data_IF_180572550842
#
_entry.id   IF_180572550842
#
_cell.length_a   1.000
_cell.length_b   1.000
_cell.length_c   1.000
_cell.angle_alpha   90.00
_cell.angle_beta   90.00
_cell.angle_gamma   90.00
#
_symmetry.space_group_name_H-M   'P 1'
#
loop_
_entity.id
_entity.type
_entity.pdbx_description
1 polymer ?
#
# COMPACT_ATOMS: atom_id res chain seq x y z
N UNK A 1 -7.91 19.83 4.24
CA UNK A 1 -9.32 18.24 4.49
C UNK A 1 -9.72 17.91 5.31
N UNK A 2 -10.90 17.63 5.62
CA UNK A 2 -11.24 17.70 7.07
C UNK A 2 -10.97 15.97 7.47
N UNK A 3 -10.44 15.76 8.53
CA UNK A 3 -10.21 14.11 9.00
C UNK A 3 -10.60 14.09 10.40
N UNK A 4 -11.22 14.71 10.52
CA UNK A 4 -11.78 14.51 12.22
C UNK A 4 -12.89 13.56 12.53
N UNK A 5 -13.62 13.27 11.52
CA UNK A 5 -14.66 12.54 12.19
C UNK A 5 -13.43 11.09 11.62
N UNK A 6 -12.77 10.89 10.30
CA UNK A 6 -11.76 9.20 10.59
C UNK A 6 -10.98 9.35 11.76
N UNK A 7 -10.57 10.43 12.21
CA UNK A 7 -9.79 10.11 13.43
C UNK A 7 -10.60 9.83 14.58
N UNK A 8 -11.85 10.00 14.61
CA UNK A 8 -12.85 9.57 15.89
C UNK A 8 -13.46 8.32 15.90
N UNK A 9 -13.55 7.99 14.65
CA UNK A 9 -13.85 6.93 14.10
C UNK A 9 -12.70 5.43 13.98
N UNK A 10 -11.87 5.70 13.69
CA UNK A 10 -10.45 5.20 14.31
C UNK A 10 -10.37 5.36 16.36
N UNK A 11 -10.49 6.30 16.75
CA UNK A 11 -10.41 6.03 18.29
C UNK A 11 -11.36 5.52 19.20
N UNK A 12 -12.54 5.15 18.60
CA UNK A 12 -13.78 4.33 18.67
C UNK A 12 -13.27 3.03 18.75
N UNK A 13 -12.31 2.31 17.79
CA UNK A 13 -11.99 0.86 18.10
C UNK A 13 -11.02 0.92 19.72
N UNK A 14 -11.16 -0.18 20.13
CA UNK A 14 -10.95 -0.50 21.37
C UNK A 14 -9.14 -0.39 21.26
N UNK A 15 -8.61 -1.27 20.13
CA UNK A 15 -7.15 -1.31 20.24
C UNK A 15 -6.73 0.10 19.55
N UNK A 16 -7.42 0.88 19.21
CA UNK A 16 -6.74 1.75 18.74
C UNK A 16 -6.66 3.19 19.50
N UNK A 17 -7.69 3.08 20.57
CA UNK A 17 -7.94 4.68 21.11
C UNK A 17 -6.79 5.35 22.09
N UNK A 18 -5.98 4.56 22.54
CA UNK A 18 -4.60 5.20 22.93
C UNK A 18 -3.45 5.27 21.72
N UNK A 19 -3.99 4.93 20.72
CA UNK A 19 -2.83 4.77 19.95
C UNK A 19 -2.08 6.13 19.07
N UNK A 20 -0.35 6.30 19.80
CA UNK A 20 -0.05 7.38 18.61
C UNK A 20 -0.43 6.96 17.09
N UNK A 21 0.06 5.96 16.56
CA UNK A 21 -0.14 6.03 15.22
C UNK A 21 -1.06 6.51 14.24
N UNK A 22 -2.60 6.66 15.33
CA UNK A 22 -3.55 7.24 14.59
C UNK A 22 -3.61 8.76 14.13
N UNK A 23 -2.73 9.33 15.08
CA UNK A 23 -2.47 10.67 14.72
C UNK A 23 -2.00 10.94 13.83
N UNK A 24 -0.56 10.21 13.88
CA UNK A 24 0.82 10.27 13.15
C UNK A 24 -0.15 9.78 11.38
N UNK A 25 -1.22 8.96 11.41
CA UNK A 25 -1.83 8.92 10.55
C UNK A 25 -2.57 9.86 9.57
N UNK A 26 -3.79 10.31 10.47
CA UNK A 26 -3.73 11.69 10.35
C UNK A 26 -3.64 13.02 9.92
N UNK A 27 -2.34 12.96 10.85
CA UNK A 27 -1.82 14.07 10.37
C UNK A 27 -0.83 14.34 8.99
N UNK A 28 -0.36 13.39 8.61
CA UNK A 28 0.15 13.23 7.43
C UNK A 28 -0.81 13.22 6.64
N UNK A 29 -1.78 12.86 6.38
CA UNK A 29 -2.95 12.89 5.10
C UNK A 29 -3.07 14.79 5.25
N UNK A 30 -3.24 14.96 6.30
CA UNK A 30 -3.32 16.60 6.54
C UNK A 30 -2.39 17.58 6.07
N UNK A 31 -1.27 17.06 6.88
CA UNK A 31 -0.07 17.98 6.00
C UNK A 31 0.02 17.96 4.62
N UNK A 32 0.09 16.80 4.17
CA UNK A 32 0.50 15.94 2.77
C UNK A 32 -0.74 16.98 1.49
N UNK A 33 -1.98 16.81 2.15
CA UNK A 33 -2.79 18.02 1.54
C UNK A 33 -2.49 19.10 1.52
N UNK A 34 -1.50 20.08 2.48
CA UNK A 34 -1.27 21.73 1.83
C UNK A 34 -0.06 21.70 0.93
N UNK A 35 0.58 20.53 0.41
CA UNK A 35 1.87 20.26 -0.07
C UNK A 35 1.40 20.66 -1.57
N UNK A 36 2.36 21.43 -1.93
CA UNK A 36 2.47 21.50 -3.74
C UNK A 36 3.90 21.06 -4.40
N UNK A 37 5.08 20.79 -3.78
CA UNK A 37 6.10 20.18 -3.96
C UNK A 37 6.27 18.46 -4.12
N UNK A 38 6.14 18.10 -5.56
CA UNK A 38 5.93 16.53 -5.42
C UNK A 38 7.04 15.95 -4.80
N UNK A 39 8.34 16.11 -4.39
CA UNK A 39 9.08 15.29 -3.51
C UNK A 39 8.63 15.44 -2.29
N UNK A 40 8.99 16.81 -1.70
CA UNK A 40 7.60 16.39 0.02
C UNK A 40 6.00 15.44 0.25
N UNK A 41 5.72 15.77 -1.19
CA UNK A 41 4.75 14.84 -1.28
C UNK A 41 4.70 13.40 -1.24
N UNK A 42 5.86 13.23 -1.94
CA UNK A 42 6.04 11.25 -2.40
C UNK A 42 6.72 11.03 -0.96
N UNK A 43 7.96 11.75 -0.19
CA UNK A 43 7.90 11.97 1.19
C UNK A 43 6.98 11.76 2.45
N UNK A 44 6.06 12.25 1.76
CA UNK A 44 4.82 12.19 2.96
C UNK A 44 4.33 11.21 2.59
N UNK A 45 3.64 10.53 1.61
CA UNK A 45 2.69 9.14 0.87
C UNK A 45 3.50 8.06 1.78
N UNK A 46 5.02 7.80 1.57
CA UNK A 46 5.65 6.93 2.47
C UNK A 46 5.49 7.01 3.70
N UNK A 47 5.93 8.12 4.63
CA UNK A 47 5.39 8.34 5.54
C UNK A 47 4.17 7.87 6.04
N UNK A 48 3.48 8.47 5.19
CA UNK A 48 1.85 7.43 5.43
C UNK A 48 1.26 6.38 5.48
N UNK A 49 2.35 5.69 4.40
CA UNK A 49 2.62 4.20 4.18
C UNK A 49 2.71 3.54 5.70
N UNK A 50 3.77 3.94 5.89
CA UNK A 50 4.49 3.49 7.58
C UNK A 50 3.34 3.86 8.56
N UNK A 51 2.77 4.75 8.51
CA UNK A 51 2.12 5.36 9.76
C UNK A 51 0.50 4.56 9.92
N UNK A 52 -0.09 4.43 8.77
CA UNK A 52 -1.00 3.41 8.21
C UNK A 52 -0.66 1.98 8.83
N UNK A 53 0.54 1.27 8.36
CA UNK A 53 0.57 0.02 8.95
C UNK A 53 0.92 -0.40 10.49
N UNK A 54 1.78 0.61 10.90
CA UNK A 54 2.00 0.44 12.37
C UNK A 54 0.82 0.72 13.13
N UNK A 55 -0.13 1.76 13.00
CA UNK A 55 -1.35 1.58 13.36
C UNK A 55 -2.21 0.17 12.97
N UNK A 56 -2.34 -0.40 12.18
CA UNK A 56 -2.85 -1.47 12.05
C UNK A 56 -2.36 -2.38 12.51
N UNK A 57 -0.74 -2.59 12.86
CA UNK A 57 -0.40 -3.56 13.45
C UNK A 57 -0.79 -3.39 15.07
N UNK A 58 -1.03 -1.97 15.61
CA UNK A 58 -1.76 -2.18 16.67
C UNK A 58 -2.92 -2.48 17.28
N UNK A 59 -3.73 -3.25 15.56
CA UNK A 59 -5.43 -3.74 15.81
C UNK A 59 -5.35 -5.00 15.99
N UNK A 60 -6.24 -5.13 16.90
CA UNK A 60 -6.90 -6.30 17.45
C UNK A 60 -7.56 -7.22 15.48
N UNK A 61 -7.90 -8.12 15.60
CA UNK A 61 -7.89 -8.76 14.46
C UNK A 61 -9.45 -8.05 13.69
N UNK A 62 -10.32 -8.06 14.74
CA UNK A 62 -11.87 -7.25 14.46
C UNK A 62 -11.51 -6.02 14.39
N UNK A 63 -11.04 -5.08 14.86
CA UNK A 63 -10.82 -3.69 14.93
C UNK A 63 -9.61 -3.48 13.76
N UNK A 64 -8.88 -4.11 12.91
CA UNK A 64 -8.22 -3.95 12.27
C UNK A 64 -9.25 -3.80 10.25
N UNK A 65 -10.20 -5.10 10.67
CA UNK A 65 -11.44 -5.31 9.70
C UNK A 65 -12.24 -3.67 9.31
N UNK A 66 -12.50 -3.48 10.18
CA UNK A 66 -13.12 -1.93 10.61
C UNK A 66 -12.66 -0.65 10.21
N UNK A 67 -11.17 -0.61 11.13
CA UNK A 67 -10.21 0.18 10.73
C UNK A 67 -10.03 0.09 9.36
N UNK A 68 -9.43 -0.53 8.23
CA UNK A 68 -9.69 -0.61 7.00
C UNK A 68 -11.10 0.02 6.28
N UNK A 69 -12.29 -0.63 6.65
CA UNK A 69 -13.20 0.13 6.01
C UNK A 69 -13.44 1.53 6.54
N UNK A 70 -13.43 1.87 7.56
CA UNK A 70 -13.32 3.54 8.09
C UNK A 70 -12.28 4.16 7.22
N UNK A 71 -11.20 3.72 7.11
CA UNK A 71 -9.72 4.01 5.99
C UNK A 71 -10.68 4.31 4.80
N UNK A 72 -10.74 3.25 3.96
CA UNK A 72 -11.53 3.29 2.66
C UNK A 72 -12.76 4.60 2.51
N UNK A 73 -14.11 4.87 3.49
CA UNK A 73 -14.61 5.45 3.57
C UNK A 73 -14.58 6.68 3.47
N UNK A 74 -13.21 7.15 4.61
CA UNK A 74 -12.69 8.57 4.32
C UNK A 74 -11.47 8.60 2.89
N UNK A 75 -10.83 7.72 2.26
CA UNK A 75 -10.46 7.67 0.86
C UNK A 75 -11.47 8.58 -0.25
N UNK A 76 -12.72 7.72 -0.66
CA UNK A 76 -13.90 8.18 -1.07
C UNK A 76 -14.10 9.52 -0.97
N UNK A 77 -14.52 9.59 0.34
CA UNK A 77 -14.68 10.91 0.59
C UNK A 77 -13.60 12.15 -0.42
N UNK A 78 -12.48 12.29 0.20
CA UNK A 78 -11.26 13.01 -0.68
C UNK A 78 -10.63 12.16 -1.99
N UNK A 79 -11.10 11.83 -2.82
CA UNK A 79 -11.06 10.92 -3.34
C UNK A 79 -10.25 11.70 -4.53
N UNK A 80 -10.65 12.62 -5.06
CA UNK A 80 -9.73 13.75 -5.92
C UNK A 80 -8.61 14.21 -5.55
N UNK A 81 -8.43 14.27 -3.92
CA UNK A 81 -7.33 15.11 -3.12
C UNK A 81 -6.30 13.89 -3.18
N UNK A 82 -6.83 12.58 -3.04
CA UNK A 82 -5.53 11.58 -2.86
C UNK A 82 -4.92 10.79 -4.24
N UNK A 83 -5.97 11.52 -5.15
CA UNK A 83 -5.29 10.81 -6.93
C UNK A 83 -4.33 11.69 -6.87
N UNK A 84 -4.64 13.29 -6.81
CA UNK A 84 -3.84 14.42 -7.22
C UNK A 84 -2.13 14.58 -6.18
N UNK A 85 -2.12 13.48 -5.16
CA UNK A 85 -0.99 13.05 -4.61
C UNK A 85 -0.24 11.93 -5.14
N UNK A 86 -0.95 10.95 -4.91
CA UNK A 86 -0.57 9.82 -5.94
C UNK A 86 0.27 10.25 -6.97
N UNK A 87 -0.77 10.95 -7.66
CA UNK A 87 0.11 11.29 -8.98
C UNK A 87 1.29 12.05 -9.32
N UNK A 88 1.62 13.34 -8.20
CA UNK A 88 2.61 14.06 -7.93
C UNK A 88 3.70 13.41 -7.14
N UNK A 89 3.64 12.31 -6.26
CA UNK A 89 3.99 11.28 -5.97
C UNK A 89 5.12 10.31 -7.24
N UNK A 90 4.29 9.80 -8.05
CA UNK A 90 4.73 9.11 -9.18
C UNK A 90 5.70 9.77 -9.99
N UNK A 91 5.50 11.04 -10.36
CA UNK A 91 5.95 11.86 -11.29
C UNK A 91 7.50 12.19 -11.10
N UNK A 92 7.91 12.29 -9.56
CA UNK A 92 9.38 11.88 -9.15
C UNK A 92 9.76 10.99 -8.17
N UNK A 93 9.02 9.53 -8.50
CA UNK A 93 9.57 8.29 -8.28
C UNK A 93 9.85 7.69 -9.59
N UNK A 94 10.05 9.00 -10.64
CA UNK A 94 10.31 8.33 -12.32
C UNK A 94 10.98 9.57 -12.96
N UNK A 95 12.23 10.18 -12.37
CA UNK A 95 13.05 10.38 -12.93
C UNK A 95 14.15 10.31 -14.21
N UNK A 96 14.12 8.32 -14.15
CA UNK A 96 14.57 7.93 -15.42
C UNK A 96 13.98 8.03 -16.58
N UNK A 97 12.49 7.95 -17.00
CA UNK A 97 11.49 7.57 -17.88
C UNK A 97 11.71 6.37 -18.93
N UNK A 98 12.66 5.59 -17.72
CA UNK A 98 12.97 3.81 -18.26
C UNK A 98 12.17 3.20 -17.47
N UNK A 99 11.03 2.73 -18.45
CA UNK A 99 10.03 1.80 -18.13
C UNK A 99 11.20 0.46 -17.56
N UNK A 100 10.62 0.20 -16.45
CA UNK A 100 11.63 -0.91 -15.67
C UNK A 100 11.16 -2.30 -16.77
N UNK A 101 12.22 -2.71 -18.07
CA UNK A 101 11.90 -3.47 -18.40
C UNK A 101 11.71 -4.59 -17.63
N UNK A 102 10.82 -5.05 -17.55
CA UNK A 102 10.65 -6.65 -17.34
C UNK A 102 10.85 -7.32 -18.15
N UNK A 103 12.46 -7.45 -18.33
CA UNK A 103 13.22 -8.55 -18.80
C UNK A 103 12.73 -9.97 -18.29
N UNK A 104 12.56 -10.98 -18.76
CA UNK A 104 11.94 -12.10 -18.19
C UNK A 104 13.62 -12.86 -17.60
N UNK A 105 13.44 -12.58 -15.95
CA UNK A 105 14.97 -13.45 -15.50
C UNK A 105 14.43 -14.83 -15.38
N UNK A 106 15.24 -15.72 -16.25
CA UNK A 106 15.57 -16.69 -15.91
C UNK A 106 15.47 -17.13 -14.33
N UNK A 107 14.82 -17.65 -13.45
CA UNK A 107 14.44 -17.90 -11.91
C UNK A 107 16.07 -19.35 -12.37
N UNK A 108 16.86 -19.16 -11.78
CA UNK A 108 17.64 -20.05 -11.16
C UNK A 108 17.10 -20.80 -9.88
N UNK A 109 16.49 -21.68 -9.85
CA UNK A 109 15.57 -22.38 -9.05
C UNK A 109 16.49 -22.56 -7.28
N UNK A 110 18.18 -22.43 -7.25
CA UNK A 110 18.63 -22.63 -6.04
C UNK A 110 18.85 -21.45 -5.66
N UNK A 111 18.57 -20.75 -4.99
CA UNK A 111 18.52 -20.01 -4.29
C UNK A 111 17.71 -18.97 -3.21
N UNK A 112 17.33 -19.90 -1.70
CA UNK A 112 16.60 -20.07 -0.91
C UNK A 112 15.14 -19.22 -1.46
N UNK A 113 13.70 -20.02 -1.47
CA UNK A 113 12.95 -19.89 -1.13
C UNK A 113 12.16 -19.27 -0.53
N UNK A 114 12.25 -17.67 -0.89
CA UNK A 114 11.60 -16.77 0.17
C UNK A 114 9.64 -17.53 -0.28
N UNK A 115 9.31 -18.27 0.68
CA UNK A 115 8.10 -18.45 0.86
C UNK A 115 7.29 -17.20 1.03
N UNK A 116 7.04 -16.08 0.32
CA UNK A 116 5.81 -15.54 0.42
C UNK A 116 5.05 -16.02 -0.17
N UNK A 117 3.97 -16.85 0.15
CA UNK A 117 2.58 -17.65 -0.51
C UNK A 117 2.08 -16.45 -1.14
N UNK A 118 2.51 -16.54 -2.34
CA UNK A 118 1.48 -15.93 -3.35
C UNK A 118 0.27 -16.32 -3.48
N UNK A 119 -0.12 -17.52 -3.45
CA UNK A 119 -1.16 -18.17 -3.95
C UNK A 119 -2.36 -17.81 -2.92
N UNK A 120 -2.31 -18.08 -1.58
CA UNK A 120 -3.44 -17.33 -1.00
C UNK A 120 -3.66 -15.61 -1.57
N UNK A 121 -2.91 -15.32 -1.93
CA UNK A 121 -3.20 -13.45 -1.68
C UNK A 121 -3.60 -14.10 -3.31
N UNK A 122 -3.59 -14.16 -4.40
CA UNK A 122 -3.85 -14.46 -5.65
C UNK A 122 -5.25 -14.82 -5.29
N UNK A 123 -5.53 -16.25 -4.72
CA UNK A 123 -7.17 -16.35 -4.34
C UNK A 123 -7.89 -15.88 -3.66
N UNK A 124 -7.55 -15.04 -3.14
CA UNK A 124 -8.39 -14.31 -2.41
C UNK A 124 -8.74 -12.99 -2.77
N UNK A 125 -8.14 -12.30 -4.02
CA UNK A 125 -8.24 -11.52 -4.86
C UNK A 125 -9.10 -12.10 -6.38
N UNK A 126 -9.06 -13.52 -6.56
CA UNK A 126 -9.54 -13.57 -7.40
C UNK A 126 -11.05 -14.01 -7.04
N UNK A 127 -11.38 -14.35 -5.69
CA UNK A 127 -12.90 -14.57 -5.08
C UNK A 127 -13.86 -13.01 -5.31
N UNK A 128 -13.27 -11.74 -5.78
CA UNK A 128 -13.40 -11.20 -5.81
C UNK A 128 -14.08 -10.75 -7.16
N UNK A 129 -15.58 -11.08 -7.58
CA UNK A 129 -16.19 -11.29 -8.94
C UNK A 129 -15.57 -9.65 -10.15
N UNK A 130 -15.60 -8.66 -10.18
CA UNK A 130 -15.01 -7.65 -10.67
C UNK A 130 -13.55 -7.91 -10.94
N UNK A 131 -13.10 -9.19 -10.98
CA UNK A 131 -10.77 -8.49 -10.69
C UNK A 131 -10.42 -9.73 -11.64
N UNK A 132 -11.46 -10.69 -11.85
CA UNK A 132 -11.53 -11.58 -12.83
C UNK A 132 -11.45 -11.72 -14.03
N UNK A 133 -11.59 -10.23 -14.66
CA UNK A 133 -10.74 -10.39 -15.83
C UNK A 133 -9.32 -10.46 -16.60
N UNK A 134 -9.07 -10.75 -17.63
CA UNK A 134 -8.08 -11.15 -18.05
C UNK A 134 -6.82 -9.59 -17.45
N UNK A 135 -6.96 -8.53 -17.73
CA UNK A 135 -6.14 -7.36 -17.11
C UNK A 135 -6.70 -7.14 -16.03
N UNK A 136 -7.03 -7.72 -15.12
CA UNK A 136 -7.14 -7.09 -13.87
C UNK A 136 -5.96 -8.71 -13.01
N UNK A 137 -6.30 -10.01 -14.02
CA UNK A 137 -5.60 -11.03 -13.66
C UNK A 137 -3.86 -10.57 -13.77
N UNK A 138 -3.69 -9.96 -14.75
CA UNK A 138 -2.27 -9.58 -15.27
C UNK A 138 -1.60 -8.49 -14.52
N UNK A 139 -2.56 -7.33 -14.00
CA UNK A 139 -2.13 -6.82 -13.00
C UNK A 139 -1.55 -7.51 -11.60
N UNK A 140 -2.66 -8.19 -11.14
CA UNK A 140 -2.42 -9.31 -9.86
C UNK A 140 -0.94 -9.95 -9.78
N UNK A 141 -0.81 -10.64 -11.52
CA UNK A 141 0.28 -11.23 -11.61
C UNK A 141 1.53 -10.10 -11.27
N UNK A 142 1.76 -9.12 -12.16
CA UNK A 142 2.62 -8.46 -12.02
C UNK A 142 2.66 -7.62 -10.47
N UNK A 143 2.17 -7.33 -9.81
CA UNK A 143 1.75 -7.02 -8.80
C UNK A 143 2.53 -7.63 -7.41
N UNK A 144 2.71 -9.02 -8.05
CA UNK A 144 3.02 -9.96 -7.12
C UNK A 144 5.05 -10.16 -7.37
N UNK A 145 4.94 -10.34 -8.83
CA UNK A 145 6.24 -9.90 -9.27
C UNK A 145 7.05 -8.94 -8.88
N UNK A 146 6.53 -8.12 -8.66
CA UNK A 146 7.30 -6.55 -8.58
C UNK A 146 7.13 -6.62 -6.40
N UNK A 147 6.50 -7.01 -6.03
CA UNK A 147 6.63 -7.42 -4.39
C UNK A 147 7.83 -8.21 -4.18
N UNK A 148 7.71 -9.36 -4.96
CA UNK A 148 8.58 -10.22 -4.89
C UNK A 148 10.03 -10.26 -5.35
N UNK A 149 10.49 -8.81 -6.52
CA UNK A 149 11.44 -8.42 -6.91
C UNK A 149 12.17 -6.88 -5.91
N UNK A 150 11.01 -6.59 -5.04
CA UNK A 150 11.22 -5.38 -4.28
C UNK A 150 12.04 -5.51 -2.60
N UNK A 151 11.38 -6.97 -2.40
CA UNK A 151 12.07 -7.80 -1.39
C UNK A 151 13.37 -8.28 -1.40
N UNK A 152 13.71 -8.48 -2.75
CA UNK A 152 14.74 -8.85 -2.91
C UNK A 152 16.21 -8.03 -3.63
N UNK A 153 15.88 -6.56 -4.07
CA UNK A 153 16.13 -5.78 -4.07
C UNK A 153 17.06 -5.00 -3.24
N UNK A 154 18.20 -4.71 -3.57
CA UNK A 154 19.40 -3.87 -2.20
C UNK A 154 19.25 -2.20 -2.38
N UNK A 155 19.03 -1.88 -3.11
CA UNK A 155 18.87 -0.54 -4.28
C UNK A 155 17.69 0.18 -3.09
N UNK A 156 17.75 0.74 -2.48
CA UNK A 156 16.85 1.94 -2.03
C UNK A 156 15.72 2.70 -3.14
N UNK A 157 17.10 3.24 -4.04
CA UNK A 157 16.46 3.97 -5.37
C UNK A 157 15.53 2.81 -5.93
N UNK A 158 16.01 1.28 -6.20
CA UNK A 158 15.18 0.63 -7.07
C UNK A 158 13.66 0.09 -6.24
N UNK A 159 14.04 -0.10 -4.55
CA UNK A 159 12.77 -0.40 -4.13
C UNK A 159 11.78 0.84 -3.53
N UNK A 160 12.54 2.12 -3.89
CA UNK A 160 11.45 2.98 -4.04
C UNK A 160 10.30 3.56 -5.29
N UNK A 161 11.21 2.95 -6.39
CA UNK A 161 10.25 3.08 -7.85
C UNK A 161 9.68 1.99 -7.77
N UNK A 162 10.04 0.64 -7.46
CA UNK A 162 9.10 -0.75 -7.58
C UNK A 162 7.86 -0.44 -6.33
N UNK A 163 7.81 0.16 -5.25
CA UNK A 163 6.88 0.47 -4.38
C UNK A 163 5.25 1.81 -5.23
N UNK A 164 6.03 2.33 -5.72
CA UNK A 164 5.29 3.67 -6.46
C UNK A 164 4.62 2.62 -8.30
N UNK A 165 5.31 1.88 -8.52
CA UNK A 165 4.49 0.85 -9.26
C UNK A 165 3.53 0.05 -8.47
N UNK A 166 3.93 -0.66 -7.54
CA UNK A 166 2.73 -1.43 -6.94
C UNK A 166 1.69 -0.84 -6.16
N UNK A 167 1.66 0.33 -6.02
CA UNK A 167 0.69 1.69 -5.91
C UNK A 167 -0.03 1.97 -7.27
N UNK A 168 0.85 1.94 -7.93
CA UNK A 168 -0.31 1.80 -9.47
C UNK A 168 -1.11 0.81 -9.73
N UNK A 169 -0.31 -0.33 -9.93
CA UNK A 169 -1.49 -1.46 -9.92
C UNK A 169 -2.41 -1.64 -8.59
N UNK A 170 -2.05 -2.02 -7.64
CA UNK A 170 -2.82 -1.52 -6.59
C UNK A 170 -3.85 -0.74 -6.58
N UNK A 171 -3.95 0.72 -7.47
CA UNK A 171 -4.80 1.57 -7.41
C UNK A 171 -5.86 1.10 -8.52
N UNK A 172 -5.26 0.73 -9.71
CA UNK A 172 -5.69 0.35 -11.09
C UNK A 172 -6.53 -0.75 -10.00
N UNK A 173 -6.27 -1.83 -9.56
CA UNK A 173 -7.13 -3.02 -9.18
C UNK A 173 -8.28 -2.74 -8.12
N UNK A 174 -8.20 -1.71 -7.50
CA UNK A 174 -8.62 -0.88 -6.77
C UNK A 174 -9.84 -0.51 -7.03
N UNK A 175 -9.59 0.32 -8.59
CA UNK A 175 -10.86 1.00 -9.19
C UNK A 175 -11.73 0.16 -9.74
N UNK A 176 -10.92 -0.92 -10.20
CA UNK A 176 -11.75 -2.36 -11.06
C UNK A 176 -13.06 -3.02 -10.25
N UNK A 177 -12.73 -2.45 -9.19
CA UNK A 177 -13.71 -3.24 -7.94
C UNK A 177 -15.26 -2.47 -8.14
N UNK A 178 -16.13 -3.61 -8.35
CA UNK A 178 -17.29 -2.52 -8.54
C UNK A 178 -18.29 -1.82 -7.72
N UNK A 179 -18.06 -2.42 -6.49
CA UNK A 179 -18.33 -1.68 -5.15
C UNK A 179 -17.68 -1.62 -4.29
N UNK A 180 -18.50 -1.07 -3.07
CA UNK A 180 -17.00 -0.54 -1.88
C UNK A 180 -16.99 -1.77 -0.79
N UNK A 181 -17.85 -2.74 -1.08
CA UNK A 181 -17.70 -4.00 -0.43
C UNK A 181 -15.93 -4.69 -1.38
N UNK A 182 -15.91 -4.72 -2.37
CA UNK A 182 -15.07 -5.43 -3.41
C UNK A 182 -13.93 -4.40 -3.49
N UNK A 183 -14.16 -3.28 -3.17
CA UNK A 183 -12.83 -2.35 -2.39
C UNK A 183 -12.08 -2.63 -1.26
N UNK A 184 -13.30 -2.90 -0.13
CA UNK A 184 -12.66 -3.67 1.16
C UNK A 184 -12.15 -4.80 1.32
N UNK A 185 -12.52 -5.88 0.46
CA UNK A 185 -12.03 -7.24 0.46
C UNK A 185 -10.69 -7.17 -0.09
N UNK A 186 -10.55 -6.31 -1.74
CA UNK A 186 -9.29 -6.26 -1.77
C UNK A 186 -7.90 -5.62 -0.93
N UNK A 187 -8.62 -4.74 -0.22
CA UNK A 187 -7.55 -3.51 0.57
C UNK A 187 -7.35 -5.01 2.05
N UNK A 188 -8.50 -5.62 2.14
CA UNK A 188 -7.93 -6.65 3.30
C UNK A 188 -7.13 -8.11 3.20
N UNK A 189 -7.45 -8.50 1.34
CA UNK A 189 -6.47 -8.90 1.23
C UNK A 189 -5.23 -9.13 0.88
N UNK A 190 -4.93 -7.80 0.52
CA UNK A 190 -3.43 -7.22 0.86
C UNK A 190 -3.20 -6.69 2.26
N UNK A 191 -3.61 -7.38 3.03
CA UNK A 191 -3.32 -6.31 4.33
C UNK A 191 -3.36 -8.25 5.20
N UNK A 192 -3.70 -9.29 4.62
CA UNK A 192 -3.77 -10.58 5.57
C UNK A 192 -2.30 -11.39 4.91
N UNK A 193 -2.36 -11.10 3.36
CA UNK A 193 -1.01 -11.10 2.93
C UNK A 193 -0.30 -10.64 3.55
N UNK A 194 -0.17 -9.37 3.85
CA UNK A 194 1.27 -8.28 4.36
C UNK A 194 0.99 -9.07 6.11
N UNK A 195 0.23 -8.97 6.81
CA UNK A 195 0.78 -9.83 7.95
C UNK A 195 1.40 -11.29 8.39
N UNK A 196 1.46 -11.78 7.21
CA UNK A 196 2.20 -12.74 7.40
C UNK A 196 3.80 -12.45 8.01
N UNK A 197 3.87 -13.05 8.80
CA UNK A 197 5.30 -12.87 10.03
C UNK A 197 6.53 -11.96 8.66
N UNK A 198 7.03 -12.54 7.61
CA UNK A 198 7.68 -12.63 7.01
C UNK A 198 7.80 -11.45 6.09
N UNK A 199 6.54 -11.20 5.23
CA UNK A 199 5.74 -9.82 4.36
C UNK A 199 5.76 -9.09 5.60
N UNK A 200 5.25 -9.02 6.76
CA UNK A 200 5.20 -8.17 7.95
C UNK A 200 6.68 -7.05 8.08
N UNK A 201 7.95 -8.28 8.24
CA UNK A 201 9.09 -7.69 8.67
C UNK A 201 9.66 -6.99 7.48
N UNK A 202 9.18 -7.65 6.14
CA UNK A 202 10.18 -6.95 5.07
C UNK A 202 9.30 -5.76 4.49
N UNK A 203 7.72 -5.80 4.34
CA UNK A 203 7.67 -4.91 4.72
C UNK A 203 7.64 -2.96 5.64
N UNK A 204 7.52 -3.95 6.31
CA UNK A 204 8.58 -2.89 7.53
C UNK A 204 9.76 -2.08 7.26
N UNK A 205 10.27 -2.97 7.58
CA UNK A 205 11.95 -2.79 7.32
C UNK A 205 12.18 -1.66 6.12
N UNK A 206 11.23 -1.93 5.15
CA UNK A 206 11.51 -1.35 3.70
C UNK A 206 10.60 -0.16 4.11
N UNK A 207 9.92 0.27 4.46
CA UNK A 207 9.02 1.70 4.56
C UNK A 207 10.06 2.31 5.48
N UNK A 208 10.71 1.65 6.32
CA UNK A 208 11.57 2.55 7.62
C UNK A 208 13.38 2.57 6.83
N UNK A 209 14.00 1.51 6.16
CA UNK A 209 14.91 1.75 4.72
C UNK A 209 14.72 3.16 4.35
N UNK A 210 13.23 3.02 3.69
CA UNK A 210 12.65 4.43 2.57
C UNK A 210 12.77 5.66 3.37
N UNK A 211 12.09 5.61 4.72
CA UNK A 211 12.19 6.86 5.40
C UNK A 211 13.25 7.77 6.12
N UNK A 212 13.95 6.86 6.73
CA UNK A 212 15.29 7.10 6.66
C UNK A 212 16.27 7.79 5.51
N UNK A 213 16.37 7.54 4.23
CA UNK A 213 16.74 7.91 3.24
C UNK A 213 15.86 9.13 2.42
N UNK A 214 15.57 10.11 3.34
CA UNK A 214 14.48 11.08 2.42
C UNK A 214 15.27 12.25 3.20
N UNK A 215 15.98 12.13 4.41
CA UNK A 215 16.34 13.44 5.30
C UNK A 215 18.27 13.45 4.82
#
# INVERSE_FOLDING_TARGET
MNMEPCRRALRDLGSLQTSAWVDVFIDNVIIQSQMTDPYEIKKHVIRLMHAKYKMLDSCTIMDRVKALEIIEDAKKEHRRHLNYTYGCARMVAGDGGKAVKLEPTEYNETEMLVESDPVSFKESVRAIPSLQNPTAIQALDQLCDLYSIAAKSKSNEERENLLFHMMELKTLLHDMCANQTEKTNFILAIEVSREKPQNKRITGKFLEDLQYGLD
#
